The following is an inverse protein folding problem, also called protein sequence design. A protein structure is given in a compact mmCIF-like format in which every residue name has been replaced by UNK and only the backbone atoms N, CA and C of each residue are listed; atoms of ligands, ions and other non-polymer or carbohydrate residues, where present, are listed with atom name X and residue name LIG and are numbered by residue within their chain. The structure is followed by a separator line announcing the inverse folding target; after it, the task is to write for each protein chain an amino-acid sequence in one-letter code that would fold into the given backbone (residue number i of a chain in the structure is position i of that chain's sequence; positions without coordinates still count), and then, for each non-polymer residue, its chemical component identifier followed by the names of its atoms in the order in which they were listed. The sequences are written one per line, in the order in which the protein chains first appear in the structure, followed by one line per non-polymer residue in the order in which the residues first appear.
data_IF_164951425270
#
_entry.id   IF_164951425270
#
_cell.length_a   1.000
_cell.length_b   1.000
_cell.length_c   1.000
_cell.angle_alpha   90.00
_cell.angle_beta   90.00
_cell.angle_gamma   90.00
#
_symmetry.space_group_name_H-M   'P 1'
#
loop_
_entity.id
_entity.type
_entity.pdbx_description
1 polymer ?
#
# COMPACT_ATOMS: atom_id res chain seq x y z
N UNK A 1 -0.08 -24.17 -1.38
CA UNK A 1 -0.52 -24.26 -0.07
C UNK A 1 -1.42 -23.45 0.35
N UNK A 2 -2.31 -23.74 0.59
CA UNK A 2 -3.54 -23.44 0.80
C UNK A 2 -3.83 -22.20 2.05
N UNK A 3 -3.95 -21.13 2.25
CA UNK A 3 -3.96 -20.50 4.00
C UNK A 3 -5.32 -20.39 4.28
N UNK A 4 -6.01 -21.23 5.08
CA UNK A 4 -7.27 -21.65 6.06
C UNK A 4 -6.64 -20.77 7.19
N UNK A 5 -7.41 -19.75 7.63
CA UNK A 5 -7.68 -18.96 8.56
C UNK A 5 -8.91 -19.52 9.31
N UNK A 6 -9.22 -20.25 10.54
CA UNK A 6 -10.32 -20.40 11.54
C UNK A 6 -11.09 -18.96 12.34
N UNK A 7 -11.90 -19.08 11.89
CA UNK A 7 -12.75 -18.02 12.74
C UNK A 7 -13.31 -18.73 13.67
N UNK A 8 -12.58 -17.96 15.04
CA UNK A 8 -12.84 -18.50 16.26
C UNK A 8 -14.11 -17.15 16.69
N UNK A 9 -15.02 -17.61 17.07
CA UNK A 9 -16.63 -17.50 17.74
C UNK A 9 -16.51 -17.49 19.07
N UNK A 10 -16.13 -16.38 19.54
CA UNK A 10 -17.14 -16.69 21.02
C UNK A 10 -17.86 -15.84 21.73
N UNK A 11 -19.01 -15.98 22.58
CA UNK A 11 -19.74 -15.32 22.31
C UNK A 11 -20.43 -14.63 23.32
N UNK A 12 -21.46 -13.54 23.48
CA UNK A 12 -21.85 -13.35 24.62
C UNK A 12 -21.72 -12.83 25.80
N UNK A 13 -22.13 -12.09 26.40
CA UNK A 13 -22.97 -11.92 27.87
C UNK A 13 -23.72 -10.81 27.81
N UNK A 14 -25.12 -11.42 28.17
CA UNK A 14 -26.54 -10.38 28.46
C UNK A 14 -26.31 -10.10 29.51
N UNK A 15 -26.99 -8.60 29.83
CA UNK A 15 -27.28 -8.16 31.15
C UNK A 15 -28.59 -6.90 30.87
N UNK A 16 -29.84 -7.79 31.05
CA UNK A 16 -30.95 -7.11 31.37
C UNK A 16 -31.22 -6.08 32.05
N UNK A 17 -32.22 -5.22 32.09
CA UNK A 17 -33.80 -5.19 32.30
C UNK A 17 -34.75 -4.14 31.75
N UNK A 18 -35.50 -4.22 31.36
CA UNK A 18 -36.84 -3.48 32.10
C UNK A 18 -37.17 -1.95 31.83
N UNK A 19 -37.93 -1.67 30.23
CA UNK A 19 -39.07 -0.77 30.81
C UNK A 19 -39.95 -0.39 30.00
N UNK A 20 -41.25 -0.85 29.92
CA UNK A 20 -42.71 -0.25 29.20
C UNK A 20 -42.94 0.08 27.96
N UNK A 21 -43.59 -0.65 27.15
CA UNK A 21 -44.62 -0.61 27.03
C UNK A 21 -46.09 0.07 25.85
N UNK A 22 -46.53 0.05 24.87
CA UNK A 22 -47.69 0.33 24.20
C UNK A 22 -47.36 1.44 23.25
N UNK A 23 -47.80 1.19 22.49
CA UNK A 23 -48.16 1.94 21.20
C UNK A 23 -48.42 1.36 19.94
N UNK A 24 -49.63 1.06 19.36
CA UNK A 24 -50.13 0.30 18.23
C UNK A 24 -49.61 1.21 16.80
N UNK A 25 -49.28 -0.01 15.81
CA UNK A 25 -49.28 0.54 14.32
C UNK A 25 -48.81 0.32 13.21
N UNK A 26 -48.42 -0.41 12.36
CA UNK A 26 -48.25 -0.33 11.14
C UNK A 26 -46.84 -0.85 10.30
N UNK A 27 -46.80 -1.77 9.52
CA UNK A 27 -45.97 -2.44 8.24
C UNK A 27 -44.65 -3.14 9.01
N UNK A 28 -44.74 -4.00 7.99
CA UNK A 28 -42.92 -4.99 8.02
C UNK A 28 -42.20 -4.48 7.45
N UNK A 29 -41.58 -3.11 7.68
CA UNK A 29 -40.27 -2.34 7.07
C UNK A 29 -39.05 -3.44 7.25
N UNK A 30 -39.20 -4.70 6.12
CA UNK A 30 -38.15 -5.26 5.63
C UNK A 30 -36.74 -4.19 5.76
N UNK A 31 -36.26 -4.03 6.68
CA UNK A 31 -35.15 -3.20 6.86
C UNK A 31 -33.72 -4.21 7.16
N UNK A 32 -33.38 -5.32 6.07
CA UNK A 32 -32.87 -6.28 5.91
C UNK A 32 -31.53 -5.10 5.63
N UNK A 33 -30.51 -5.08 6.63
CA UNK A 33 -29.33 -4.36 6.84
C UNK A 33 -29.01 -5.78 6.00
N UNK A 34 -28.65 -6.03 4.46
CA UNK A 34 -27.65 -6.42 3.89
C UNK A 34 -26.43 -6.24 4.65
N UNK A 35 -26.00 -6.24 5.77
CA UNK A 35 -24.56 -6.94 5.79
C UNK A 35 -24.14 -7.71 4.64
N UNK A 36 -23.70 -7.00 3.06
CA UNK A 36 -23.33 -7.46 2.29
C UNK A 36 -22.14 -7.35 2.78
N UNK A 37 -21.09 -8.07 3.56
CA UNK A 37 -20.13 -8.67 3.76
C UNK A 37 -19.58 -8.56 2.13
N UNK A 38 -18.40 -7.77 1.89
CA UNK A 38 -18.46 -7.86 0.67
C UNK A 38 -17.76 -9.27 -0.04
N UNK A 39 -18.11 -9.83 -1.06
CA UNK A 39 -17.10 -10.76 -1.31
C UNK A 39 -15.65 -10.36 -0.99
N UNK A 40 -15.02 -10.98 -0.69
CA UNK A 40 -13.47 -11.05 0.29
C UNK A 40 -13.21 -11.95 -0.88
N UNK A 41 -12.80 -10.95 -1.85
CA UNK A 41 -12.17 -11.38 -3.46
C UNK A 41 -11.08 -12.02 -3.04
N UNK A 42 -10.87 -13.16 -2.90
CA UNK A 42 -9.28 -13.49 -3.23
C UNK A 42 -8.87 -13.67 -4.39
N UNK A 43 -8.21 -12.68 -4.83
CA UNK A 43 -7.53 -12.28 -5.70
C UNK A 43 -5.82 -13.33 -5.57
N UNK A 44 -5.39 -14.03 -6.57
CA UNK A 44 -3.74 -14.09 -6.87
C UNK A 44 -2.88 -12.78 -6.83
N UNK A 45 -1.77 -13.31 -6.60
CA UNK A 45 -1.07 -12.11 -6.73
C UNK A 45 -0.84 -11.67 -8.10
N UNK A 46 -0.55 -12.32 -9.22
CA UNK A 46 -1.05 -11.61 -10.90
C UNK A 46 -2.38 -11.04 -11.54
N UNK A 47 -2.86 -11.66 -10.62
CA UNK A 47 -4.60 -10.91 -10.62
C UNK A 47 -4.52 -9.62 -9.92
N UNK A 48 -3.95 -9.58 -8.46
CA UNK A 48 -4.04 -8.43 -8.10
C UNK A 48 -3.15 -7.03 -8.33
N UNK A 49 -1.69 -7.88 -9.35
CA UNK A 49 -0.62 -6.70 -9.77
C UNK A 49 -1.16 -6.44 -11.10
N UNK A 50 -2.13 -7.08 -11.76
CA UNK A 50 -2.98 -6.49 -12.83
C UNK A 50 -3.90 -5.76 -13.04
N UNK A 51 -4.89 -5.48 -11.74
CA UNK A 51 -5.65 -4.92 -11.43
C UNK A 51 -4.91 -3.75 -10.64
N UNK A 52 -3.73 -3.61 -9.85
CA UNK A 52 -3.02 -2.12 -9.84
C UNK A 52 -2.37 -1.54 -11.04
N UNK A 53 -1.97 -2.55 -11.97
CA UNK A 53 -1.62 -1.75 -12.76
C UNK A 53 -2.48 -1.19 -14.11
N UNK A 54 -3.81 -1.44 -13.71
CA UNK A 54 -5.00 -1.28 -14.82
C UNK A 54 -5.66 0.83 -14.17
N UNK A 55 -5.21 0.34 -12.70
CA UNK A 55 -5.71 1.48 -12.00
C UNK A 55 -4.86 2.43 -12.27
N UNK A 56 -3.37 2.31 -12.33
CA UNK A 56 -2.41 2.86 -12.05
C UNK A 56 -2.33 3.75 -13.83
N UNK A 57 -2.48 2.92 -14.50
CA UNK A 57 -2.50 3.53 -16.09
C UNK A 57 -3.57 4.65 -16.26
N UNK A 58 -4.94 4.20 -15.83
CA UNK A 58 -6.01 4.91 -15.93
C UNK A 58 -5.89 6.57 -14.90
N UNK A 59 -5.24 6.66 -13.90
CA UNK A 59 -4.85 7.40 -13.07
C UNK A 59 -3.63 9.02 -13.84
N UNK A 60 -4.23 9.87 -14.33
CA UNK A 60 -3.39 10.75 -15.32
C UNK A 60 -1.73 10.84 -14.61
N UNK A 61 -1.35 11.44 -13.84
CA UNK A 61 -0.75 11.69 -12.82
C UNK A 61 0.46 10.40 -12.35
N UNK A 62 -0.21 9.27 -12.05
CA UNK A 62 0.63 8.14 -11.77
C UNK A 62 1.42 7.44 -13.16
N UNK A 63 0.01 7.39 -14.06
CA UNK A 63 0.14 7.20 -15.68
C UNK A 63 2.10 7.84 -15.97
N UNK A 64 1.82 8.94 -16.22
CA UNK A 64 2.93 9.77 -16.49
C UNK A 64 3.98 9.38 -15.65
N UNK A 65 4.08 9.37 -14.40
CA UNK A 65 5.05 8.75 -13.25
C UNK A 65 5.87 7.78 -13.90
N UNK A 66 4.94 6.87 -14.09
CA UNK A 66 5.09 4.79 -14.17
C UNK A 66 5.87 4.88 -15.41
N UNK A 67 5.08 5.56 -16.46
CA UNK A 67 5.72 5.58 -17.59
C UNK A 67 7.22 6.01 -17.76
N UNK A 68 7.22 7.36 -17.31
CA UNK A 68 8.52 7.71 -17.16
C UNK A 68 9.51 6.62 -16.66
N UNK A 69 9.72 6.39 -15.60
CA UNK A 69 10.61 5.26 -14.78
C UNK A 69 10.95 3.93 -15.20
N UNK A 70 9.47 3.27 -15.90
CA UNK A 70 9.98 2.64 -16.89
C UNK A 70 10.56 2.55 -17.59
N UNK A 71 10.56 3.85 -18.64
CA UNK A 71 11.04 4.00 -20.02
C UNK A 71 9.97 3.32 -20.81
N UNK A 72 8.28 3.55 -20.65
CA UNK A 72 7.53 3.18 -21.53
C UNK A 72 6.53 1.69 -20.88
N UNK A 73 7.65 0.74 -20.31
CA UNK A 73 7.17 -0.51 -20.25
C UNK A 73 6.60 -1.04 -19.22
N UNK A 74 5.28 -0.93 -19.50
CA UNK A 74 4.32 -1.15 -18.57
C UNK A 74 4.16 -2.75 -18.42
N UNK A 75 4.78 -4.14 -18.63
CA UNK A 75 4.92 -5.34 -18.63
C UNK A 75 6.32 -5.36 -17.33
N UNK A 76 6.94 -4.15 -17.43
CA UNK A 76 8.12 -4.41 -16.51
C UNK A 76 7.64 -3.41 -14.96
N UNK A 77 6.39 -2.78 -15.04
CA UNK A 77 5.61 -2.43 -14.11
C UNK A 77 4.91 -3.52 -13.39
N UNK A 78 4.20 -4.18 -14.21
CA UNK A 78 2.91 -5.63 -13.93
C UNK A 78 4.14 -6.32 -13.01
N UNK A 79 5.27 -6.40 -13.77
CA UNK A 79 6.13 -7.46 -12.97
C UNK A 79 7.03 -7.18 -11.63
N UNK A 80 7.34 -5.75 -11.71
CA UNK A 80 7.75 -5.25 -10.54
C UNK A 80 6.41 -5.49 -9.09
N UNK A 81 5.74 -5.36 -9.69
CA UNK A 81 4.43 -4.95 -8.98
C UNK A 81 4.12 -6.39 -8.16
N UNK A 82 4.18 -7.57 -9.13
CA UNK A 82 3.78 -8.77 -8.57
C UNK A 82 4.84 -9.09 -7.49
N UNK A 83 6.27 -8.69 -7.51
CA UNK A 83 7.29 -8.92 -6.57
C UNK A 83 6.62 -8.33 -5.32
N UNK A 84 6.36 -7.30 -5.51
CA UNK A 84 5.74 -6.16 -4.59
C UNK A 84 4.83 -6.58 -3.74
N UNK A 85 3.67 -7.52 -4.54
CA UNK A 85 2.11 -7.82 -3.53
C UNK A 85 2.57 -9.44 -3.15
N UNK A 86 3.98 -9.91 -3.78
CA UNK A 86 3.63 -11.32 -3.56
C UNK A 86 4.40 -11.40 -1.78
N UNK A 87 3.59 -11.95 -1.21
CA UNK A 87 3.80 -12.49 0.15
C UNK A 87 5.13 -13.19 0.79
N UNK A 88 5.22 -13.74 -0.23
CA UNK A 88 6.49 -14.47 -0.67
C UNK A 88 8.30 -13.53 -0.24
N UNK A 89 7.97 -12.74 -1.17
CA UNK A 89 9.19 -11.86 -1.72
C UNK A 89 9.59 -11.14 -0.29
N UNK A 90 11.03 -10.72 -0.08
CA UNK A 90 11.98 -10.01 0.57
C UNK A 90 12.48 -9.20 -0.33
N UNK A 91 13.20 -7.69 0.88
CA UNK A 91 13.28 -6.43 0.00
C UNK A 91 15.05 -7.26 -0.95
N UNK A 92 15.76 -8.17 -0.97
CA UNK A 92 16.64 -8.53 -1.71
C UNK A 92 15.83 -9.10 -2.94
N UNK A 93 14.84 -9.46 -3.68
CA UNK A 93 14.03 -9.59 -4.54
C UNK A 93 14.10 -8.31 -5.50
N UNK A 94 13.57 -7.16 -4.43
CA UNK A 94 13.49 -5.83 -5.19
C UNK A 94 14.10 -5.58 -6.59
N UNK A 95 13.94 -5.53 -7.72
CA UNK A 95 14.33 -4.85 -8.62
C UNK A 95 14.78 -3.59 -8.58
N UNK A 96 15.75 -2.53 -9.00
CA UNK A 96 15.52 -1.00 -9.07
C UNK A 96 14.32 -0.34 -9.71
N UNK A 97 13.57 -0.65 -9.97
CA UNK A 97 12.14 -0.29 -10.83
C UNK A 97 11.09 -1.08 -9.50
N UNK A 98 11.21 -2.20 -8.58
CA UNK A 98 10.13 -1.93 -7.76
C UNK A 98 10.73 -0.95 -6.48
N UNK A 99 12.15 -1.22 -6.04
CA UNK A 99 11.93 0.13 -5.22
C UNK A 99 11.64 1.35 -5.53
N UNK A 100 11.52 2.04 -6.84
CA UNK A 100 10.80 2.81 -7.05
C UNK A 100 9.33 3.13 -6.82
N UNK A 101 8.79 2.39 -7.14
CA UNK A 101 7.44 2.01 -7.32
C UNK A 101 6.86 2.09 -5.70
N UNK A 102 7.70 1.26 -5.14
CA UNK A 102 7.46 1.26 -3.26
C UNK A 102 7.74 2.48 -2.94
N UNK A 103 8.85 3.34 -3.36
CA UNK A 103 9.05 4.97 -2.71
C UNK A 103 7.66 5.94 -2.95
N UNK A 104 7.88 5.42 -4.68
CA UNK A 104 6.37 6.38 -5.14
C UNK A 104 4.99 6.32 -4.67
N UNK A 105 4.66 5.03 -3.86
CA UNK A 105 3.67 4.56 -2.54
C UNK A 105 3.46 4.98 -1.22
N UNK A 106 4.83 4.42 -0.75
CA UNK A 106 5.10 4.54 0.89
C UNK A 106 5.86 5.92 1.17
N UNK A 107 6.46 6.50 0.38
CA UNK A 107 7.54 7.72 0.84
C UNK A 107 6.89 9.77 1.09
N UNK A 108 5.36 9.19 0.41
CA UNK A 108 4.76 11.07 0.35
C UNK A 108 5.85 11.60 0.06
N UNK A 109 6.77 10.98 -0.62
CA UNK A 109 7.45 12.18 -1.35
C UNK A 109 6.80 13.27 -3.28
N UNK A 110 6.87 13.92 -3.32
CA UNK A 110 6.77 14.76 -4.31
C UNK A 110 5.29 14.98 -4.59
N UNK A 111 4.68 15.60 -5.44
CA UNK A 111 3.15 15.55 -5.47
C UNK A 111 2.99 14.03 -6.34
N UNK A 112 3.62 13.48 -6.49
CA UNK A 112 2.84 12.41 -7.16
C UNK A 112 2.58 11.49 -6.29
N UNK A 113 3.71 11.31 -4.96
CA UNK A 113 3.70 10.56 -3.80
C UNK A 113 2.28 10.61 -2.97
N UNK A 114 1.97 11.82 -3.08
CA UNK A 114 1.06 12.38 -2.19
C UNK A 114 0.26 12.07 -2.54
N UNK A 115 -0.29 11.55 -3.70
CA UNK A 115 -1.45 11.45 -4.54
C UNK A 115 -1.50 9.72 -4.53
N UNK A 116 -0.65 9.12 -4.65
CA UNK A 116 -0.61 7.62 -4.92
C UNK A 116 -0.87 7.41 -3.79
N UNK A 117 0.14 7.67 -2.59
CA UNK A 117 -0.66 6.66 -1.25
C UNK A 117 -1.78 7.12 -1.06
N UNK A 118 -2.78 7.89 -0.60
CA UNK A 118 -4.10 7.93 -0.37
C UNK A 118 -5.13 7.28 -1.90
N UNK A 119 -4.78 7.04 -2.86
CA UNK A 119 -4.79 6.72 -3.87
C UNK A 119 -5.33 4.76 -3.94
N UNK A 120 -3.94 4.56 -3.62
CA UNK A 120 -3.58 3.21 -3.55
C UNK A 120 -3.87 2.54 -1.72
N UNK A 121 -4.29 3.43 -0.68
CA UNK A 121 -5.09 2.91 -0.21
C UNK A 121 -6.87 2.54 -0.59
N UNK A 122 -7.63 3.94 -0.79
CA UNK A 122 -8.79 3.47 -1.71
C UNK A 122 -8.78 2.02 -2.42
N UNK A 123 -7.86 2.37 -3.41
CA UNK A 123 -8.12 0.82 -4.29
C UNK A 123 -7.95 -0.35 -3.79
N UNK A 124 -7.39 -0.22 -3.11
CA UNK A 124 -6.75 -1.79 -2.18
C UNK A 124 -8.44 -2.30 -1.50
N UNK A 125 -8.78 -0.70 -0.69
CA UNK A 125 -9.72 -1.27 0.34
C UNK A 125 -11.16 -1.69 -0.30
N UNK A 126 -10.85 -1.09 -1.94
CA UNK A 126 -12.37 -0.92 -2.51
C UNK A 126 -12.32 -2.04 -3.33
N UNK A 127 -11.03 -2.83 -3.38
CA UNK A 127 -10.70 -4.49 -4.37
C UNK A 127 -10.73 -5.32 -3.07
N UNK A 128 -10.38 -5.60 -2.31
CA UNK A 128 -9.79 -6.79 -1.23
C UNK A 128 -10.75 -6.34 -0.10
N UNK A 129 -11.37 -5.65 0.30
CA UNK A 129 -11.76 -5.00 2.04
C UNK A 129 -11.10 -4.58 2.65
N UNK A 130 -11.07 -3.97 3.88
CA UNK A 130 -10.62 -3.26 4.55
C UNK A 130 -9.16 -3.86 5.68
N UNK A 131 -9.54 -5.20 5.79
CA UNK A 131 -9.03 -5.74 6.58
C UNK A 131 -7.60 -6.30 5.79
N UNK A 132 -8.04 -7.47 4.55
CA UNK A 132 -6.99 -7.81 3.95
C UNK A 132 -5.97 -6.62 2.87
N UNK A 133 -6.73 -5.29 3.19
CA UNK A 133 -5.83 -4.22 1.98
C UNK A 133 -4.92 -3.71 3.47
N UNK A 134 -5.44 -3.30 4.39
CA UNK A 134 -4.54 -3.00 5.88
C UNK A 134 -3.24 -3.95 5.59
N UNK A 135 -3.62 -5.27 5.61
CA UNK A 135 -2.30 -6.16 5.99
C UNK A 135 -1.35 -5.92 4.65
N UNK A 136 -2.05 -6.27 3.54
CA UNK A 136 -0.80 -5.68 2.08
C UNK A 136 -0.55 -4.83 2.55
N UNK A 137 -1.00 -3.24 2.87
CA UNK A 137 -0.55 -1.96 3.13
C UNK A 137 0.58 -2.30 3.99
N UNK A 138 0.69 -2.84 4.91
CA UNK A 138 1.28 -2.81 6.29
C UNK A 138 2.86 -3.81 6.17
N UNK A 139 2.70 -5.01 5.10
CA UNK A 139 3.87 -5.71 4.30
C UNK A 139 3.89 -4.58 3.42
N UNK A 140 3.73 -3.97 2.72
CA UNK A 140 4.38 -3.08 1.44
C UNK A 140 5.28 -1.77 1.93
N UNK A 141 4.69 -1.73 3.29
CA UNK A 141 5.42 -0.21 3.53
C UNK A 141 6.47 -1.61 5.17
N UNK A 142 6.18 -2.50 5.01
CA UNK A 142 8.03 -3.23 5.55
C UNK A 142 8.72 -3.57 4.81
N UNK A 143 8.18 -3.80 3.20
CA UNK A 143 9.50 -3.98 2.35
C UNK A 143 10.31 -2.48 2.16
N UNK A 144 9.24 -1.25 2.33
CA UNK A 144 9.98 -0.32 1.95
C UNK A 144 11.11 0.24 3.11
N UNK A 145 10.75 -0.08 4.50
CA UNK A 145 11.72 0.64 5.69
C UNK A 145 12.70 -0.56 5.34
N UNK A 146 12.38 -1.48 4.97
CA UNK A 146 13.84 -2.60 5.08
C UNK A 146 14.77 -2.25 3.80
N UNK A 147 14.02 -1.73 2.53
CA UNK A 147 14.90 -1.49 1.83
C UNK A 147 15.58 -0.09 1.77
N UNK A 148 15.15 0.58 2.45
CA UNK A 148 15.64 1.83 3.00
C UNK A 148 17.19 1.61 3.83
N UNK A 149 16.62 0.96 4.88
CA UNK A 149 17.58 0.48 5.75
C UNK A 149 18.69 -0.37 5.03
N UNK A 150 18.67 -1.11 4.40
CA UNK A 150 19.55 -1.41 3.57
C UNK A 150 20.46 -0.72 2.50
N UNK A 151 19.55 0.55 2.29
CA UNK A 151 20.20 1.71 1.10
C UNK A 151 21.37 2.18 2.35
N UNK A 152 21.26 2.94 3.52
CA UNK A 152 21.71 3.90 4.60
C UNK A 152 22.67 3.27 4.89
N UNK A 153 23.25 1.49 4.86
CA UNK A 153 24.08 0.66 5.04
C UNK A 153 25.27 0.48 3.81
N UNK A 154 24.68 0.62 2.68
CA UNK A 154 25.43 0.72 1.63
C UNK A 154 26.51 2.43 1.39
N UNK A 155 25.27 3.36 1.80
CA UNK A 155 26.26 4.79 1.32
C UNK A 155 27.21 4.60 2.60
N UNK A 156 28.55 5.36 2.25
CA UNK A 156 29.17 5.78 3.15
C UNK A 156 29.34 7.27 3.86
N UNK A 157 29.07 7.45 5.01
CA UNK A 157 28.56 9.51 4.94
C UNK A 157 29.33 9.78 4.46
N UNK A 158 28.67 10.91 3.20
CA UNK A 158 29.46 11.90 3.11
C UNK A 158 30.37 12.71 3.60
N UNK A 159 32.05 12.23 3.23
CA UNK A 159 33.10 13.53 3.87
C UNK A 159 32.39 14.97 4.29
N UNK A 160 32.25 16.00 4.87
CA UNK A 160 31.97 16.59 4.88
C UNK A 160 33.44 17.66 4.45
N UNK A 161 33.27 18.23 3.41
CA UNK A 161 34.80 18.99 2.62
C UNK A 161 35.02 20.31 3.70
N UNK A 162 35.90 19.49 3.85
CA UNK A 162 36.84 20.48 4.93
C UNK A 162 37.19 21.72 3.69
N UNK A 163 36.38 22.43 3.83
CA UNK A 163 37.02 24.00 2.78
C UNK A 163 38.56 24.70 4.05
N UNK A 164 39.39 24.34 3.17
CA UNK A 164 40.59 24.36 3.68
C UNK A 164 40.68 25.60 2.92
N UNK A 165 40.16 26.89 3.73
CA UNK A 165 40.35 28.33 3.10
C UNK A 165 42.30 28.69 3.13
N UNK A 166 42.76 28.30 2.41
CA UNK A 166 44.19 28.87 2.13
C UNK A 166 43.97 30.40 1.26
N UNK A 167 44.05 31.37 1.92
CA UNK A 167 44.30 32.91 2.11
C UNK A 167 45.71 32.54 1.68
N UNK A 168 45.97 32.84 0.87
CA UNK A 168 47.24 33.93 0.25
C UNK A 168 47.51 35.23 -0.27
N UNK A 169 46.85 36.07 0.86
CA UNK A 169 48.00 37.56 0.40
C UNK A 169 49.35 37.66 0.08
N UNK A 170 49.34 38.36 -1.23
CA UNK A 170 50.78 38.75 -1.15
C UNK A 170 50.52 39.84 -2.07
N UNK A 171 50.91 40.81 -1.20
CA UNK A 171 51.43 42.38 -1.01
C UNK A 171 52.94 42.30 -1.55
N UNK A 172 52.85 43.64 -2.43
CA UNK A 172 54.58 43.35 -3.14
C UNK A 172 54.76 43.74 -3.94
#
# INVERSE_FOLDING_TARGET
MLLEIEAVADSALEGATLSQETSLQSAPRESSRRSATPPSFRMTVPELAFFIVAAFRRHPHINNVLTHISGGSWNRIEEALRVIVDPDASPCDLSPLARNIIDLICADRGVTGRIVKPYYRELLVGALGETVARHLITYVTCLFVESEAAAWQIAPPRPAIAVTSSSKGVDG
#
